data_IF_054366202388
#
_entry.id   IF_054366202388
#
_cell.length_a   1.000
_cell.length_b   1.000
_cell.length_c   1.000
_cell.angle_alpha   90.00
_cell.angle_beta   90.00
_cell.angle_gamma   90.00
#
_symmetry.space_group_name_H-M   'P 1'
#
loop_
_entity.id
_entity.type
_entity.pdbx_description
1 polymer ?
#
# COMPACT_ATOMS: atom_id res chain seq x y z
N UNK A 1 14.56 5.59 -0.36
CA UNK A 1 14.63 5.27 1.00
C UNK A 1 13.23 5.54 2.27
N UNK A 2 13.74 4.75 3.33
CA UNK A 2 12.40 4.38 4.09
C UNK A 2 12.04 5.31 5.07
N UNK A 3 10.61 5.79 5.14
CA UNK A 3 10.12 6.78 6.18
C UNK A 3 10.84 6.38 7.70
N UNK A 4 10.56 7.55 8.27
CA UNK A 4 11.39 7.79 9.72
C UNK A 4 10.39 8.33 10.25
N UNK A 5 9.78 7.29 11.05
CA UNK A 5 8.78 7.67 12.40
C UNK A 5 9.46 8.55 13.20
N UNK A 6 8.75 9.47 13.72
CA UNK A 6 8.52 9.94 14.99
C UNK A 6 8.86 9.02 16.23
N UNK A 7 9.46 9.72 17.17
CA UNK A 7 9.29 9.09 18.79
C UNK A 7 7.99 8.90 19.37
N UNK A 8 7.53 8.10 19.96
CA UNK A 8 6.54 8.40 20.87
C UNK A 8 5.88 9.45 21.84
N UNK A 9 6.70 9.84 21.88
CA UNK A 9 6.53 11.07 22.98
C UNK A 9 6.69 12.43 21.91
N UNK A 10 7.43 12.57 20.91
CA UNK A 10 7.13 13.50 20.21
C UNK A 10 5.68 13.82 19.62
N UNK A 11 5.31 13.11 19.25
CA UNK A 11 3.71 12.42 18.31
C UNK A 11 2.62 12.73 19.40
N UNK A 12 2.97 12.29 21.42
CA UNK A 12 2.31 12.91 21.51
C UNK A 12 2.06 14.61 21.75
N UNK A 13 3.12 15.07 22.39
CA UNK A 13 3.42 16.48 22.35
C UNK A 13 2.71 17.05 21.49
N UNK A 14 3.34 16.65 20.01
CA UNK A 14 2.74 17.64 18.94
C UNK A 14 1.29 17.44 18.99
N UNK A 15 0.63 16.08 18.89
CA UNK A 15 -0.77 16.00 18.95
C UNK A 15 -1.63 16.84 20.38
N UNK A 16 -1.17 17.24 21.12
CA UNK A 16 -1.64 17.70 22.50
C UNK A 16 -1.26 19.74 21.79
N UNK A 17 -0.27 19.73 21.52
CA UNK A 17 -0.43 21.13 20.25
C UNK A 17 -1.42 21.16 20.08
N UNK A 18 -1.78 20.45 18.86
CA UNK A 18 -2.59 20.62 17.87
C UNK A 18 -3.94 20.50 18.33
N UNK A 19 -4.32 19.50 19.44
CA UNK A 19 -5.88 20.11 20.12
C UNK A 19 -5.69 21.41 20.56
N UNK A 20 -4.61 22.49 21.56
CA UNK A 20 -5.07 23.60 21.53
C UNK A 20 -5.22 24.46 20.24
N UNK A 21 -4.16 24.32 19.42
CA UNK A 21 -4.55 24.90 17.96
C UNK A 21 -5.75 24.80 17.62
N UNK A 22 -6.34 23.59 17.89
CA UNK A 22 -7.70 23.51 16.95
C UNK A 22 -8.98 23.89 18.08
N UNK A 23 -8.83 24.31 19.17
CA UNK A 23 -9.88 24.59 20.11
C UNK A 23 -9.23 26.15 20.07
N UNK A 24 -8.78 26.74 19.65
CA UNK A 24 -8.27 27.86 19.50
C UNK A 24 -8.60 28.41 18.19
N UNK A 25 -8.67 27.63 16.79
CA UNK A 25 -9.55 28.15 15.46
C UNK A 25 -10.67 27.69 15.54
N UNK A 26 -11.47 27.03 16.35
CA UNK A 26 -13.03 26.77 16.50
C UNK A 26 -13.45 27.57 17.64
N UNK A 27 -12.96 28.21 18.42
CA UNK A 27 -13.17 29.35 19.55
C UNK A 27 -13.90 28.61 20.73
N UNK A 28 -13.60 26.98 20.42
CA UNK A 28 -14.10 26.10 21.89
C UNK A 28 -13.10 26.11 23.27
N UNK A 29 -13.89 26.34 24.02
CA UNK A 29 -12.67 26.20 25.45
C UNK A 29 -12.48 24.86 25.48
N UNK A 30 -12.76 23.55 25.00
CA UNK A 30 -12.36 22.25 25.29
C UNK A 30 -12.84 21.40 23.75
N UNK A 31 -12.09 20.29 24.28
CA UNK A 31 -12.32 19.05 22.92
C UNK A 31 -14.12 19.11 22.58
N UNK A 32 -14.74 18.47 23.90
CA UNK A 32 -16.49 18.54 23.89
C UNK A 32 -17.02 19.21 22.78
N UNK A 33 -16.48 20.83 22.87
CA UNK A 33 -17.11 21.66 22.20
C UNK A 33 -17.04 21.94 20.71
N UNK A 34 -16.15 21.09 19.79
CA UNK A 34 -15.42 21.10 19.08
C UNK A 34 -16.73 20.72 18.26
N UNK A 35 -16.16 20.95 16.94
CA UNK A 35 -18.02 20.59 15.91
C UNK A 35 -17.67 18.69 15.94
N UNK A 36 -18.93 18.18 16.14
CA UNK A 36 -18.86 16.55 16.22
C UNK A 36 -18.17 15.65 15.63
N UNK A 37 -17.62 15.85 14.20
CA UNK A 37 -17.08 15.02 13.79
C UNK A 37 -15.44 15.19 14.21
N UNK A 38 -15.11 16.92 14.67
CA UNK A 38 -13.67 16.82 14.86
C UNK A 38 -13.38 16.58 16.07
N UNK A 39 -14.50 16.55 16.97
CA UNK A 39 -14.77 16.00 18.29
C UNK A 39 -14.27 14.42 18.57
N UNK A 40 -14.92 13.80 17.45
CA UNK A 40 -15.00 12.29 17.62
C UNK A 40 -13.41 11.76 17.26
N UNK A 41 -12.89 12.51 16.12
CA UNK A 41 -11.73 12.36 15.65
C UNK A 41 -10.35 12.30 16.85
N UNK A 42 -11.06 13.74 17.44
CA UNK A 42 -9.74 13.46 18.24
C UNK A 42 -9.86 13.00 19.86
N UNK A 43 -11.54 12.36 20.47
CA UNK A 43 -11.23 11.56 21.40
C UNK A 43 -10.99 10.18 20.61
N UNK A 44 -10.86 9.46 19.48
CA UNK A 44 -10.28 8.46 19.57
C UNK A 44 -8.85 8.23 19.78
N UNK A 45 -7.99 9.71 18.90
CA UNK A 45 -7.01 10.18 19.10
C UNK A 45 -6.47 9.64 20.29
N UNK A 46 -7.20 10.59 21.22
CA UNK A 46 -6.63 10.49 22.96
C UNK A 46 -7.12 9.53 23.79
N UNK A 47 -8.32 8.27 23.21
CA UNK A 47 -8.03 7.23 23.84
C UNK A 47 -7.30 6.22 23.45
N UNK A 48 -6.73 6.29 21.92
CA UNK A 48 -5.41 5.51 21.50
C UNK A 48 -4.45 5.75 22.65
N UNK A 49 -3.65 7.09 22.62
CA UNK A 49 -3.00 7.63 23.30
C UNK A 49 -3.35 7.14 24.80
N UNK A 50 -4.24 7.11 25.42
CA UNK A 50 -4.59 6.59 27.31
C UNK A 50 -4.24 5.08 26.93
N UNK A 51 -5.05 4.25 26.32
CA UNK A 51 -4.86 2.87 26.14
C UNK A 51 -3.78 2.57 25.95
N UNK A 52 -2.45 3.30 25.17
CA UNK A 52 -1.22 2.80 25.09
C UNK A 52 -0.30 3.47 26.32
N UNK A 53 -0.99 4.22 27.21
CA UNK A 53 0.11 4.62 28.23
C UNK A 53 -0.41 3.78 29.09
N UNK A 54 -1.48 3.39 29.32
CA UNK A 54 -2.02 2.51 30.19
C UNK A 54 -1.96 0.81 30.20
N UNK A 55 -1.53 0.21 29.15
CA UNK A 55 -0.75 -0.72 28.49
C UNK A 55 0.04 -1.61 29.38
N UNK A 56 -0.35 -2.13 29.61
CA UNK A 56 0.65 -3.25 30.56
C UNK A 56 1.56 -3.81 29.88
N UNK A 57 1.24 -4.77 28.90
CA UNK A 57 1.86 -5.25 28.35
C UNK A 57 3.28 -4.51 27.51
N UNK A 58 4.31 -4.88 27.54
CA UNK A 58 5.81 -4.94 27.47
C UNK A 58 5.88 -4.17 25.83
N UNK A 59 4.82 -3.21 25.30
CA UNK A 59 5.09 -2.95 24.22
C UNK A 59 6.31 -1.84 23.87
N UNK A 60 7.02 -2.13 23.39
CA UNK A 60 8.62 -1.20 22.90
C UNK A 60 7.91 0.66 22.39
N UNK A 61 8.06 1.22 23.03
CA UNK A 61 8.15 2.92 22.40
C UNK A 61 8.36 3.01 21.11
N UNK A 62 8.84 2.04 19.77
CA UNK A 62 8.69 2.14 18.73
C UNK A 62 7.63 1.62 18.21
N UNK A 63 6.82 0.51 18.59
CA UNK A 63 5.71 0.17 18.57
C UNK A 63 4.56 0.86 18.73
N UNK A 64 4.68 1.54 20.21
CA UNK A 64 4.10 2.46 20.53
C UNK A 64 3.31 3.89 19.63
N UNK A 65 4.75 4.42 18.80
CA UNK A 65 4.81 5.10 17.81
C UNK A 65 4.10 4.88 16.43
N UNK A 66 4.22 3.59 15.99
CA UNK A 66 4.09 3.06 14.96
C UNK A 66 2.59 2.76 15.33
N UNK A 67 1.96 2.09 16.23
CA UNK A 67 0.35 2.39 16.63
C UNK A 67 -0.47 4.23 16.62
N UNK A 68 0.49 4.34 17.25
CA UNK A 68 -0.36 5.98 17.13
C UNK A 68 -0.13 6.70 15.66
N UNK A 69 0.82 6.48 15.16
CA UNK A 69 1.05 7.03 13.41
C UNK A 69 0.10 6.17 12.90
N UNK A 70 -0.35 5.27 13.02
CA UNK A 70 -1.78 4.22 12.56
C UNK A 70 -2.92 4.98 12.83
N UNK A 71 -2.75 5.25 14.10
CA UNK A 71 -4.25 5.87 14.25
C UNK A 71 -4.90 7.23 13.63
N UNK A 72 -3.57 7.90 13.84
CA UNK A 72 -3.44 9.35 13.18
C UNK A 72 -3.65 9.20 11.78
N UNK A 73 -3.31 8.16 11.12
CA UNK A 73 -3.07 8.10 9.56
C UNK A 73 -4.81 7.65 8.99
N UNK A 74 -5.65 6.93 10.04
CA UNK A 74 -6.48 6.34 9.71
C UNK A 74 -7.77 7.78 9.32
N UNK A 75 -6.96 8.76 10.57
CA UNK A 75 -8.01 10.28 10.97
C UNK A 75 -7.41 11.05 9.43
N UNK A 76 -6.35 10.88 9.67
CA UNK A 76 -5.76 11.57 8.35
C UNK A 76 -6.51 11.24 6.67
N UNK A 77 -6.68 10.27 6.21
CA UNK A 77 -7.44 9.20 5.55
C UNK A 77 -9.00 9.35 5.65
N UNK A 78 -9.23 9.78 6.63
CA UNK A 78 -10.98 10.30 6.50
C UNK A 78 -10.86 11.28 6.30
N UNK A 79 -10.16 12.56 6.99
CA UNK A 79 -10.26 13.69 6.53
C UNK A 79 -10.18 14.05 4.67
N UNK A 80 -8.87 13.37 4.27
CA UNK A 80 -8.89 13.21 2.90
C UNK A 80 -10.10 13.12 1.77
N UNK A 81 -10.83 12.16 2.31
CA UNK A 81 -11.58 11.26 1.87
C UNK A 81 -13.37 12.24 1.72
N UNK A 82 -13.30 12.80 2.87
CA UNK A 82 -14.49 13.69 3.33
C UNK A 82 -14.30 15.48 2.52
N UNK A 83 -13.16 15.48 1.97
CA UNK A 83 -12.47 16.27 0.95
C UNK A 83 -12.78 16.14 -0.46
N UNK A 84 -13.12 15.14 -0.77
CA UNK A 84 -13.24 14.30 -2.15
C UNK A 84 -13.16 15.18 -3.39
N UNK A 85 -13.71 16.53 -3.47
CA UNK A 85 -14.14 17.67 -4.46
C UNK A 85 -13.80 19.17 -3.91
N UNK A 86 -12.46 18.61 -3.09
CA UNK A 86 -11.88 19.85 -2.32
C UNK A 86 -10.58 19.87 -2.12
N UNK A 87 -9.60 20.66 -1.79
CA UNK A 87 -8.24 20.41 -1.04
C UNK A 87 -8.52 20.02 0.27
N UNK A 88 -8.29 19.09 0.84
CA UNK A 88 -8.13 18.51 2.05
C UNK A 88 -7.05 19.38 3.03
N UNK A 89 -5.90 19.86 2.18
CA UNK A 89 -5.23 20.63 3.07
C UNK A 89 -6.06 22.09 3.46
N UNK A 90 -7.34 22.64 3.03
CA UNK A 90 -8.43 23.34 3.56
C UNK A 90 -8.33 22.98 5.23
N UNK A 91 -8.18 21.46 5.47
CA UNK A 91 -8.16 21.24 7.09
C UNK A 91 -7.71 21.24 7.96
N UNK A 92 -7.88 22.19 8.78
CA UNK A 92 -6.34 22.37 9.81
C UNK A 92 -6.08 21.40 10.74
N UNK A 93 -6.71 20.17 10.52
CA UNK A 93 -6.81 19.13 11.71
C UNK A 93 -5.55 18.09 10.52
N UNK A 94 -6.10 18.35 9.45
CA UNK A 94 -5.50 17.38 8.49
C UNK A 94 -3.77 17.64 8.13
N UNK A 95 -3.73 19.46 8.22
CA UNK A 95 -2.36 19.66 8.15
C UNK A 95 -1.16 19.80 9.39
N UNK A 96 -2.26 19.95 10.30
CA UNK A 96 -1.25 19.24 12.12
C UNK A 96 -1.42 17.82 11.73
N UNK A 97 -2.29 16.85 11.12
CA UNK A 97 -1.59 15.55 11.41
C UNK A 97 -0.40 15.26 10.68
N UNK A 98 -0.44 15.88 9.35
CA UNK A 98 0.52 15.73 8.26
C UNK A 98 1.80 15.95 9.10
N UNK A 99 1.64 17.45 9.42
CA UNK A 99 2.74 17.84 10.36
C UNK A 99 3.18 16.90 11.48
N UNK A 100 2.11 16.55 12.26
CA UNK A 100 3.06 15.65 13.49
C UNK A 100 3.20 14.00 13.06
N UNK A 101 2.81 13.68 11.70
CA UNK A 101 3.25 12.80 11.36
C UNK A 101 4.70 12.42 10.85
N UNK A 102 5.17 13.60 10.46
CA UNK A 102 6.42 14.30 9.74
C UNK A 102 6.42 13.59 8.63
N UNK A 103 5.22 13.81 7.62
CA UNK A 103 4.76 13.04 6.31
C UNK A 103 5.42 14.57 5.63
N UNK A 104 6.72 15.08 4.18
CA UNK A 104 7.08 15.51 3.47
C UNK A 104 7.46 15.09 2.32
N UNK A 105 7.70 15.97 1.16
CA UNK A 105 8.21 15.35 0.35
C UNK A 105 9.72 14.56 -0.21
N UNK A 106 10.20 14.91 1.71
CA UNK A 106 11.79 14.25 1.65
C UNK A 106 11.36 13.02 2.64
N UNK A 107 10.44 12.81 2.78
CA UNK A 107 9.85 11.60 3.96
C UNK A 107 8.57 11.80 4.03
N UNK A 108 8.31 10.82 2.82
CA UNK A 108 6.99 10.18 2.32
C UNK A 108 6.77 8.76 3.26
N UNK A 109 5.83 8.69 3.17
CA UNK A 109 5.44 7.76 3.92
C UNK A 109 5.15 6.05 2.44
N UNK A 110 5.91 4.98 2.49
CA UNK A 110 5.92 4.26 1.29
C UNK A 110 4.36 3.21 1.68
N UNK A 111 4.03 2.79 0.74
CA UNK A 111 3.15 1.51 0.57
C UNK A 111 3.07 0.46 2.36
N UNK A 112 4.20 -0.19 2.52
CA UNK A 112 4.97 -0.82 3.56
C UNK A 112 4.57 -0.39 4.89
N UNK A 113 4.86 1.44 4.78
CA UNK A 113 4.78 1.95 6.19
C UNK A 113 3.18 2.14 6.52
N UNK A 114 3.11 2.28 5.78
CA UNK A 114 1.21 2.58 5.88
C UNK A 114 0.72 1.55 6.02
N UNK A 115 0.80 0.14 5.40
CA UNK A 115 0.34 -0.89 5.66
C UNK A 115 0.71 -1.22 7.39
N UNK A 116 2.30 -1.31 7.63
CA UNK A 116 2.47 -1.72 8.71
C UNK A 116 1.96 -1.27 9.95
N UNK A 117 2.17 0.36 9.69
CA UNK A 117 1.00 1.35 11.15
C UNK A 117 -0.50 1.25 10.78
N UNK A 118 -1.00 0.85 9.94
CA UNK A 118 -2.33 0.76 10.30
C UNK A 118 -2.62 -0.97 10.59
N UNK A 119 -1.58 -1.60 10.13
CA UNK A 119 -1.96 -3.14 10.71
C UNK A 119 -2.15 -3.05 11.94
N UNK A 120 -0.56 -2.32 12.73
CA UNK A 120 -0.49 -2.25 13.97
C UNK A 120 -1.60 -1.44 14.80
N UNK A 121 -2.57 -0.53 14.49
CA UNK A 121 -3.47 -0.05 15.10
C UNK A 121 -4.71 -1.12 15.11
N UNK A 122 -4.61 -1.60 14.08
CA UNK A 122 -5.97 -2.47 14.04
C UNK A 122 -5.96 -4.13 14.70
N UNK A 123 -4.45 -4.81 14.97
CA UNK A 123 -3.78 -5.39 16.06
C UNK A 123 -4.25 -5.03 17.04
N UNK A 124 -3.74 -3.64 17.65
CA UNK A 124 -3.84 -3.28 18.67
C UNK A 124 -5.46 -3.13 19.30
N UNK A 125 -6.26 -2.66 18.05
CA UNK A 125 -7.53 -2.49 18.95
C UNK A 125 -8.02 -4.19 18.87
N UNK A 126 -7.77 -4.39 17.75
CA UNK A 126 -8.51 -6.00 18.14
C UNK A 126 -7.89 -6.95 19.88
N UNK A 127 -6.96 -6.18 20.37
CA UNK A 127 -6.56 -6.90 21.14
C UNK A 127 -7.41 -6.07 22.52
N UNK A 128 -7.29 -5.03 22.12
CA UNK A 128 -8.00 -4.30 23.40
C UNK A 128 -9.73 -4.17 23.92
N UNK A 129 -10.30 -4.44 22.42
CA UNK A 129 -11.86 -4.49 22.68
C UNK A 129 -12.26 -5.52 22.56
N UNK A 130 -11.75 -6.07 22.02
CA UNK A 130 -11.93 -8.26 22.42
C UNK A 130 -11.31 -8.51 23.97
N UNK A 131 -12.76 -9.28 24.24
CA UNK A 131 -12.32 -9.96 25.66
C UNK A 131 -11.12 -11.10 26.17
N UNK A 132 -10.07 -10.54 26.64
CA UNK A 132 -8.61 -10.87 26.36
C UNK A 132 -7.79 -10.97 24.88
N UNK A 133 -8.45 -10.55 24.06
CA UNK A 133 -7.79 -10.18 22.94
C UNK A 133 -8.65 -11.75 21.43
N UNK A 134 -9.80 -11.88 22.05
CA UNK A 134 -10.16 -12.68 21.20
C UNK A 134 -11.96 -12.54 20.81
N UNK A 135 -12.00 -12.25 19.32
CA UNK A 135 -13.50 -12.40 18.82
C UNK A 135 -14.69 -12.75 19.12
N UNK A 136 -14.12 -14.41 19.35
CA UNK A 136 -14.65 -15.48 20.03
C UNK A 136 -15.54 -15.21 21.53
N UNK A 137 -14.77 -14.72 22.39
CA UNK A 137 -15.02 -14.54 23.39
C UNK A 137 -15.83 -12.81 23.55
N UNK A 138 -16.09 -12.35 22.89
CA UNK A 138 -16.73 -11.00 22.62
C UNK A 138 -16.46 -9.78 22.72
N UNK A 139 -17.12 -8.46 22.93
CA UNK A 139 -16.57 -7.43 23.27
C UNK A 139 -16.39 -6.95 24.56
N UNK A 140 -15.20 -6.67 25.06
CA UNK A 140 -15.59 -5.78 26.17
C UNK A 140 -16.34 -4.66 26.60
N UNK A 141 -17.35 -4.65 26.82
CA UNK A 141 -18.57 -3.37 26.81
C UNK A 141 -18.04 -2.46 27.72
N UNK A 142 -16.88 -2.14 28.53
CA UNK A 142 -16.85 -1.43 29.26
C UNK A 142 -15.46 -0.62 28.80
N UNK A 143 -14.84 -0.82 28.05
CA UNK A 143 -14.05 -0.42 26.49
C UNK A 143 -14.26 1.32 26.42
N UNK A 144 -13.05 1.91 26.57
CA UNK A 144 -13.49 3.31 26.11
C UNK A 144 -13.81 3.73 24.51
N UNK A 145 -13.14 3.10 23.83
CA UNK A 145 -13.83 2.91 22.22
C UNK A 145 -15.04 2.21 21.82
N UNK A 146 -15.56 1.89 22.67
CA UNK A 146 -17.48 1.18 22.78
C UNK A 146 -18.10 2.11 23.19
N UNK A 147 -17.61 3.32 23.93
CA UNK A 147 -18.85 4.25 23.93
C UNK A 147 -19.41 5.06 22.53
N UNK A 148 -18.27 5.38 22.04
CA UNK A 148 -18.63 5.80 20.29
C UNK A 148 -18.77 4.46 19.31
N UNK A 149 -19.19 3.36 19.63
CA UNK A 149 -19.52 2.16 18.39
C UNK A 149 -19.76 2.42 17.37
N UNK A 150 -20.48 3.20 16.41
CA UNK A 150 -20.26 3.61 15.04
C UNK A 150 -18.80 4.27 14.71
N UNK A 151 -18.15 5.25 15.97
CA UNK A 151 -16.92 5.40 15.46
C UNK A 151 -15.75 4.27 15.20
N UNK A 152 -16.08 3.48 15.66
CA UNK A 152 -14.94 2.21 16.19
C UNK A 152 -15.06 1.51 15.15
N UNK A 153 -16.80 1.30 14.64
CA UNK A 153 -16.72 0.50 13.47
C UNK A 153 -16.38 1.03 11.79
N UNK A 154 -16.18 2.65 11.67
CA UNK A 154 -16.16 2.86 10.96
C UNK A 154 -14.15 3.24 10.98
N UNK A 155 -13.85 3.40 11.49
CA UNK A 155 -12.28 3.05 11.97
C UNK A 155 -11.58 1.69 11.68
N UNK A 156 -12.81 0.57 11.84
CA UNK A 156 -12.15 -0.52 12.04
C UNK A 156 -12.03 -0.80 10.35
N UNK A 157 -13.41 -0.19 9.53
CA UNK A 157 -13.76 -0.64 8.01
C UNK A 157 -12.16 -0.20 7.65
N UNK A 158 -12.36 1.28 7.46
CA UNK A 158 -10.97 2.31 7.18
C UNK A 158 -9.97 1.76 7.54
N UNK A 159 -9.80 1.12 8.22
CA UNK A 159 -8.42 0.61 8.32
C UNK A 159 -8.35 -0.76 7.91
N UNK A 160 -9.23 -1.62 7.46
CA UNK A 160 -8.78 -2.45 6.32
C UNK A 160 -8.70 -2.04 5.38
N UNK A 161 -9.72 -1.10 4.61
CA UNK A 161 -9.24 -0.53 3.04
C UNK A 161 -8.30 0.12 2.99
N UNK A 162 -7.85 0.57 3.99
CA UNK A 162 -6.20 1.28 3.42
C UNK A 162 -5.06 -0.37 3.44
N UNK A 163 -5.25 -1.08 4.97
CA UNK A 163 -4.30 -2.45 4.43
C UNK A 163 -4.59 -2.81 3.28
N UNK A 164 -5.68 -2.90 2.69
CA UNK A 164 -6.12 -3.97 1.44
C UNK A 164 -5.02 -2.62 0.33
N UNK A 165 -5.51 -1.61 0.16
CA UNK A 165 -5.41 -0.18 -0.58
C UNK A 165 -3.77 -0.72 -1.20
N UNK A 166 -3.08 -0.57 0.18
CA UNK A 166 -1.18 -0.48 0.11
C UNK A 166 -1.04 -1.84 0.14
N UNK A 167 -1.38 -2.90 0.40
CA UNK A 167 -1.03 -3.99 -0.26
C UNK A 167 -1.45 -4.38 -1.63
N UNK A 168 -2.00 -3.85 -2.28
CA UNK A 168 -2.59 -3.91 -3.72
C UNK A 168 -1.38 -3.08 -4.88
N UNK A 169 -1.30 -2.11 -3.94
CA UNK A 169 -0.12 -1.15 -3.96
C UNK A 169 0.95 -1.76 -4.54
N UNK A 170 1.67 -2.35 -3.04
CA UNK A 170 3.11 -3.21 -3.22
C UNK A 170 3.05 -4.32 -4.34
N UNK A 171 2.11 -4.93 -4.75
CA UNK A 171 1.63 -6.24 -5.12
C UNK A 171 1.94 -5.46 -6.68
N UNK A 172 1.02 -4.42 -7.35
CA UNK A 172 1.13 -4.15 -8.34
C UNK A 172 2.65 -3.34 -8.93
N UNK A 173 3.24 -2.84 -7.97
CA UNK A 173 4.67 -2.46 -8.12
C UNK A 173 5.39 -3.82 -8.70
N UNK A 174 5.58 -4.51 -7.72
CA UNK A 174 6.77 -5.54 -7.39
C UNK A 174 6.19 -6.69 -8.44
N UNK A 175 4.68 -6.45 -9.77
CA UNK A 175 4.74 -7.48 -10.65
C UNK A 175 5.36 -6.65 -11.83
N UNK A 176 4.93 -5.19 -12.00
CA UNK A 176 5.47 -4.43 -12.80
C UNK A 176 7.37 -4.29 -13.04
N UNK A 177 7.66 -4.39 -11.93
CA UNK A 177 9.69 -4.51 -11.79
C UNK A 177 9.77 -6.21 -12.03
N UNK A 178 9.08 -7.37 -12.28
CA UNK A 178 9.33 -8.21 -12.92
C UNK A 178 8.92 -8.41 -13.87
N UNK A 179 7.80 -8.12 -14.28
CA UNK A 179 7.59 -8.00 -15.72
C UNK A 179 8.78 -7.35 -16.78
N UNK A 180 9.04 -6.21 -16.24
CA UNK A 180 10.21 -5.16 -16.67
C UNK A 180 11.42 -5.62 -17.07
N UNK A 181 11.90 -6.12 -15.39
CA UNK A 181 12.89 -7.33 -15.57
C UNK A 181 12.79 -8.68 -17.07
N UNK A 182 11.89 -9.22 -17.10
CA UNK A 182 11.76 -10.06 -17.80
C UNK A 182 11.48 -9.91 -19.08
N UNK A 183 11.54 -8.29 -19.34
CA UNK A 183 11.61 -8.18 -20.91
C UNK A 183 12.83 -7.56 -20.47
N UNK A 184 13.66 -7.18 -20.17
CA UNK A 184 15.08 -6.63 -20.57
C UNK A 184 15.96 -7.98 -20.89
N UNK A 185 15.17 -9.33 -20.05
CA UNK A 185 15.84 -10.69 -19.86
C UNK A 185 16.22 -10.64 -21.10
N UNK A 186 14.66 -10.69 -21.35
CA UNK A 186 14.65 -11.22 -23.30
C UNK A 186 15.35 -10.77 -24.10
N UNK A 187 15.37 -9.56 -23.78
CA UNK A 187 16.10 -8.17 -25.20
C UNK A 187 17.60 -8.83 -24.87
N UNK A 188 17.93 -8.68 -24.06
CA UNK A 188 19.23 -9.60 -24.13
C UNK A 188 19.59 -10.71 -24.42
N UNK A 189 18.91 -11.92 -24.17
CA UNK A 189 19.23 -12.83 -24.82
C UNK A 189 18.25 -13.00 -26.56
N UNK A 190 18.01 -12.11 -26.68
CA UNK A 190 17.85 -11.80 -28.43
C UNK A 190 19.05 -11.16 -28.92
N UNK A 191 19.33 -10.11 -28.36
CA UNK A 191 20.74 -9.50 -28.79
C UNK A 191 21.91 -10.74 -28.74
N UNK A 192 22.22 -11.09 -27.92
CA UNK A 192 23.13 -12.19 -27.75
C UNK A 192 23.19 -13.73 -28.81
N UNK A 193 21.85 -14.13 -28.88
CA UNK A 193 21.39 -14.73 -30.04
C UNK A 193 21.71 -14.47 -31.25
N UNK A 194 21.77 -12.95 -31.63
CA UNK A 194 22.11 -12.35 -33.01
C UNK A 194 23.52 -11.86 -33.05
N UNK A 195 23.66 -11.86 -32.01
CA UNK A 195 25.69 -11.27 -32.49
C UNK A 195 26.21 -12.06 -32.09
N UNK A 196 25.86 -13.85 -31.65
CA UNK A 196 25.98 -15.40 -31.89
C UNK A 196 26.71 -15.62 -32.80
N UNK A 197 25.19 -15.01 -33.83
CA UNK A 197 24.78 -15.74 -35.30
C UNK A 197 25.30 -14.60 -36.43
N UNK A 198 25.42 -13.44 -36.13
CA UNK A 198 26.56 -12.61 -37.00
C UNK A 198 27.92 -13.07 -37.32
N UNK A 199 28.56 -13.53 -35.84
CA UNK A 199 30.26 -14.06 -35.96
C UNK A 199 29.87 -15.16 -36.88
N UNK A 200 29.32 -16.31 -37.26
CA UNK A 200 29.32 -17.21 -37.59
C UNK A 200 29.26 -17.07 -39.47
N UNK A 201 28.72 -15.90 -40.02
CA UNK A 201 28.66 -15.83 -41.31
C UNK A 201 30.06 -15.15 -41.60
N UNK A 202 30.85 -14.23 -41.22
CA UNK A 202 31.69 -13.43 -41.74
C UNK A 202 32.79 -14.13 -41.87
N UNK A 203 33.18 -15.72 -41.11
CA UNK A 203 34.25 -16.29 -41.31
C UNK A 203 33.57 -17.88 -42.86
N UNK A 204 32.46 -17.48 -43.25
CA UNK A 204 31.87 -17.74 -44.44
C UNK A 204 32.33 -17.40 -45.52
N UNK A 205 32.73 -16.15 -46.08
CA UNK A 205 32.89 -15.36 -47.11
C UNK A 205 34.02 -15.32 -47.99
N UNK A 206 35.13 -15.91 -46.93
CA UNK A 206 36.39 -16.28 -47.59
C UNK A 206 36.76 -17.72 -48.07
N UNK A 207 36.33 -18.55 -48.04
CA UNK A 207 35.52 -19.84 -48.44
C UNK A 207 35.36 -20.22 -49.75
N UNK A 208 35.67 -20.13 -50.77
CA UNK A 208 34.87 -21.01 -51.87
C UNK A 208 34.55 -20.18 -53.19
N UNK A 209 35.08 -19.60 -53.53
CA UNK A 209 35.26 -18.90 -55.41
C UNK A 209 35.94 -19.54 -56.11
N UNK A 210 35.26 -20.98 -56.53
CA UNK A 210 36.17 -21.40 -57.44
C UNK A 210 35.00 -22.18 -58.43
N UNK A 211 34.82 -21.90 -59.43
CA UNK A 211 33.82 -22.11 -60.55
C UNK A 211 34.31 -23.31 -61.08
N UNK A 212 33.48 -24.07 -61.68
CA UNK A 212 33.45 -24.97 -62.78
C UNK A 212 32.14 -25.61 -63.07
N UNK A 213 31.39 -26.34 -63.96
CA UNK A 213 30.32 -26.63 -63.94
C UNK A 213 29.65 -27.85 -64.45
N UNK A 214 28.45 -28.07 -64.82
CA UNK A 214 27.69 -29.28 -64.94
C UNK A 214 27.48 -30.60 -64.03
N UNK A 215 26.31 -30.84 -64.07
CA UNK A 215 25.69 -31.28 -65.01
C UNK A 215 24.27 -31.90 -64.69
N UNK A 216 22.90 -30.87 -65.00
CA UNK A 216 21.44 -31.76 -64.76
C UNK A 216 21.58 -33.49 -65.04
N UNK A 217 20.69 -34.30 -63.98
CA UNK A 217 19.59 -35.18 -64.49
C UNK A 217 18.77 -34.58 -63.61
N UNK A 218 17.55 -34.69 -63.67
CA UNK A 218 16.15 -34.69 -63.38
C UNK A 218 15.39 -36.47 -62.86
N UNK A 219 14.21 -36.23 -61.77
CA UNK A 219 13.52 -37.02 -61.64
C UNK A 219 12.85 -36.73 -60.09
N UNK A 220 11.75 -35.56 -60.41
CA UNK A 220 10.23 -36.28 -60.35
C UNK A 220 9.83 -36.88 -58.50
N UNK A 221 8.19 -36.36 -58.22
CA UNK A 221 7.52 -36.77 -57.55
C UNK A 221 6.88 -36.64 -56.21
N UNK A 222 5.98 -35.62 -56.39
CA UNK A 222 4.91 -35.87 -55.13
C UNK A 222 5.15 -34.67 -53.98
N UNK A 223 4.29 -34.29 -53.58
CA UNK A 223 2.82 -34.12 -53.79
C UNK A 223 2.11 -34.03 -52.02
N UNK A 224 1.72 -33.01 -51.36
CA UNK A 224 0.80 -33.29 -50.73
C UNK A 224 0.33 -31.61 -49.73
N UNK A 225 -0.58 -31.14 -50.58
CA UNK A 225 -1.20 -29.81 -50.04
C UNK A 225 -2.18 -30.28 -48.56
N UNK A 226 -1.79 -29.07 -48.08
CA UNK A 226 -2.76 -28.40 -46.95
C UNK A 226 -3.47 -29.19 -45.53
N UNK A 227 -3.78 -28.35 -44.58
CA UNK A 227 -4.40 -28.83 -43.78
C UNK A 227 -4.61 -27.98 -42.07
N UNK A 228 -4.61 -26.25 -42.79
CA UNK A 228 -5.33 -25.82 -41.25
C UNK A 228 -6.47 -26.08 -40.67
N UNK A 229 -6.87 -26.40 -39.56
CA UNK A 229 -7.91 -26.68 -38.73
C UNK A 229 -8.03 -25.66 -37.47
N UNK A 230 -8.39 -24.26 -37.61
CA UNK A 230 -8.69 -23.91 -36.33
C UNK A 230 -10.19 -24.13 -36.04
N UNK A 231 -10.03 -25.04 -34.54
CA UNK A 231 -11.89 -25.01 -34.47
C UNK A 231 -12.07 -24.42 -32.82
N UNK A 232 -12.44 -23.20 -33.01
CA UNK A 232 -13.16 -22.02 -31.89
C UNK A 232 -14.68 -23.09 -31.85
N UNK A 233 -14.82 -22.13 -30.23
CA UNK A 233 -16.29 -22.78 -30.27
C UNK A 233 -16.89 -23.75 -29.49
N UNK A 234 -17.40 -23.72 -28.06
CA UNK A 234 -18.38 -22.99 -27.86
C UNK A 234 -18.60 -22.65 -26.55
N UNK A 235 -18.91 -21.77 -25.70
CA UNK A 235 -19.84 -21.42 -24.04
C UNK A 235 -21.08 -21.77 -24.59
N UNK A 236 -21.99 -22.15 -23.84
CA UNK A 236 -23.56 -22.39 -23.59
C UNK A 236 -24.16 -23.16 -22.67
N UNK A 237 -25.34 -22.46 -22.20
CA UNK A 237 -25.18 -22.93 -20.68
C UNK A 237 -26.57 -23.44 -20.62
N UNK A 238 -26.85 -23.77 -19.22
CA UNK A 238 -28.15 -23.56 -18.01
C UNK A 238 -27.70 -24.06 -17.00
#
# INVERSE_FOLDING_TARGET
MSFTFRTYDELKARFAENITFLCGYHRAESVENLPPLRRSQIQFLQETITALDTDRTEITPEIKAKILSGAMLVIHNEIEESYRYSDPTQSVLYQKLTETLGISAENSMQAEDRCDSVGKIMKFLHRTVFIGGKSEAGLNIEHPYLKDRPRLAEVWKRGADMIAAASKEMLTRNLAELTAREAREAEEAQAAETAAKGRTSLFGWFAGRSTAPSLEVASTADGATIGVTVEESQRGPT
#
